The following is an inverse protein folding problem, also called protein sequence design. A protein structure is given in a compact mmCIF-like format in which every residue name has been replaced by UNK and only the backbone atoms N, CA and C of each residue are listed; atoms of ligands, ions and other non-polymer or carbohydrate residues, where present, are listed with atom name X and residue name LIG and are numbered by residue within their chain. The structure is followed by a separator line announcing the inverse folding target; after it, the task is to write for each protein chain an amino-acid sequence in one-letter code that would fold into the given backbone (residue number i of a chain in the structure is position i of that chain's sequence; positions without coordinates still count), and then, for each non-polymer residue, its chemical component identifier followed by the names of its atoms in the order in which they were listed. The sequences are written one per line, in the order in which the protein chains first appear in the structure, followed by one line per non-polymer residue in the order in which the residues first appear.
data_IF_695772512758
#
_entry.id   IF_695772512758
#
_cell.length_a   1.000
_cell.length_b   1.000
_cell.length_c   1.000
_cell.angle_alpha   90.00
_cell.angle_beta   90.00
_cell.angle_gamma   90.00
#
_symmetry.space_group_name_H-M   'P 1'
#
loop_
_entity.id
_entity.type
_entity.pdbx_description
1 polymer ?
#
# COMPACT_ATOMS: atom_id res chain seq x y z
N UNK A 1 -2.36 2.50 17.56
CA UNK A 1 -2.65 2.26 16.49
C UNK A 1 -2.49 0.52 16.61
N UNK A 2 -1.34 -0.27 16.74
CA UNK A 2 -1.40 -1.60 16.80
C UNK A 2 -2.85 -2.45 16.91
N UNK A 3 -2.36 -2.11 18.20
CA UNK A 3 -4.07 -2.74 18.88
C UNK A 3 -5.06 -3.03 18.40
N UNK A 4 -5.38 -2.00 17.83
CA UNK A 4 -6.84 -1.45 17.06
C UNK A 4 -6.94 -2.50 15.62
N UNK A 5 -5.57 -2.15 15.00
CA UNK A 5 -5.48 -1.84 13.18
C UNK A 5 -5.06 -3.70 13.30
N UNK A 6 -4.67 -4.73 13.88
CA UNK A 6 -4.40 -5.69 14.19
C UNK A 6 -6.09 -6.55 13.93
N UNK A 7 -6.38 -6.52 14.98
CA UNK A 7 -7.83 -6.93 14.47
C UNK A 7 -9.17 -6.83 13.91
N UNK A 8 -8.60 -5.69 13.27
CA UNK A 8 -9.39 -5.62 11.82
C UNK A 8 -9.16 -6.23 10.81
N UNK A 9 -7.42 -6.21 10.87
CA UNK A 9 -6.60 -7.05 9.65
C UNK A 9 -7.21 -8.19 9.80
N UNK A 10 -7.28 -9.09 10.75
CA UNK A 10 -7.95 -10.32 11.13
C UNK A 10 -9.62 -10.75 10.45
N UNK A 11 -10.06 -9.48 10.83
CA UNK A 11 -11.50 -9.99 10.97
C UNK A 11 -11.61 -10.11 8.83
N UNK A 12 -10.92 -8.78 8.60
CA UNK A 12 -10.58 -8.46 6.78
C UNK A 12 -10.36 -10.03 6.25
N UNK A 13 -9.25 -10.51 7.02
CA UNK A 13 -8.50 -11.77 5.88
C UNK A 13 -9.36 -13.24 6.15
N UNK A 14 -10.26 -12.91 7.31
CA UNK A 14 -11.10 -13.92 7.33
C UNK A 14 -12.19 -13.95 6.04
N UNK A 15 -12.65 -12.89 6.60
CA UNK A 15 -13.95 -12.37 5.24
C UNK A 15 -13.58 -13.33 3.60
N UNK A 16 -12.13 -12.57 3.76
CA UNK A 16 -11.49 -12.42 1.94
C UNK A 16 -11.20 -14.64 1.80
N UNK A 17 -11.00 -15.41 3.00
CA UNK A 17 -10.81 -16.33 2.91
C UNK A 17 -11.80 -16.95 2.68
N UNK A 18 -12.95 -16.74 3.44
CA UNK A 18 -14.48 -17.18 3.24
C UNK A 18 -15.11 -17.27 1.72
N UNK A 19 -14.96 -15.61 1.10
CA UNK A 19 -14.98 -15.31 -0.13
C UNK A 19 -14.32 -16.54 -1.33
N UNK A 20 -13.10 -16.59 -0.97
CA UNK A 20 -12.06 -17.63 -2.03
C UNK A 20 -12.41 -18.84 -1.74
N UNK A 21 -13.03 -19.36 -1.02
CA UNK A 21 -13.28 -21.06 -0.50
C UNK A 21 -13.97 -21.62 -1.87
N UNK A 22 -14.69 -21.18 -2.42
CA UNK A 22 -15.33 -21.81 -3.60
C UNK A 22 -14.51 -21.84 -5.05
N UNK A 23 -13.17 -21.21 -5.06
CA UNK A 23 -12.31 -20.66 -5.61
C UNK A 23 -12.60 -19.34 -6.95
N UNK A 24 -13.81 -19.04 -6.77
CA UNK A 24 -13.79 -17.64 -7.72
C UNK A 24 -14.45 -16.36 -7.16
N UNK A 25 -13.56 -15.02 -7.02
CA UNK A 25 -14.01 -13.97 -6.61
C UNK A 25 -15.14 -13.41 -7.78
N UNK A 26 -16.19 -13.63 -6.61
CA UNK A 26 -17.56 -12.64 -7.26
C UNK A 26 -17.55 -10.95 -7.77
N UNK A 27 -18.10 -10.77 -8.50
CA UNK A 27 -18.35 -9.39 -8.40
C UNK A 27 -18.63 -9.01 -7.21
N UNK A 28 -20.06 -9.10 -6.88
CA UNK A 28 -20.85 -8.83 -5.72
C UNK A 28 -19.83 -8.68 -4.02
N UNK A 29 -18.96 -9.81 -4.47
CA UNK A 29 -17.81 -9.97 -3.23
C UNK A 29 -16.50 -9.17 -3.16
N UNK A 30 -16.36 -8.30 -4.95
CA UNK A 30 -15.58 -6.89 -4.57
C UNK A 30 -16.11 -6.48 -4.40
N UNK A 31 -17.52 -5.52 -4.65
CA UNK A 31 -18.02 -4.76 -4.33
C UNK A 31 -18.20 -4.66 -2.64
N UNK A 32 -18.37 -5.53 -2.09
CA UNK A 32 -18.20 -5.75 -0.14
C UNK A 32 -17.42 -5.41 0.01
N UNK A 33 -15.96 -6.32 -0.32
CA UNK A 33 -14.64 -5.85 -0.02
C UNK A 33 -14.05 -4.39 -0.32
N UNK A 34 -14.66 -3.84 -0.90
CA UNK A 34 -14.12 -2.60 -1.39
C UNK A 34 -14.77 -1.47 -0.56
N UNK A 35 -16.47 -1.71 -0.20
CA UNK A 35 -16.92 -0.89 0.59
C UNK A 35 -16.24 -0.85 2.22
N UNK A 36 -16.03 -2.90 2.28
CA UNK A 36 -15.25 -2.44 3.71
C UNK A 36 -13.62 -1.78 3.86
N UNK A 37 -13.58 -1.62 2.49
CA UNK A 37 -11.83 -1.26 2.85
C UNK A 37 -12.40 0.45 3.06
N UNK A 38 -12.99 1.21 1.95
CA UNK A 38 -13.76 2.37 2.35
C UNK A 38 -14.28 2.48 3.88
N UNK A 39 -14.62 2.00 4.32
CA UNK A 39 -15.02 1.71 5.22
C UNK A 39 -14.14 1.74 7.23
N UNK A 40 -13.05 1.32 6.99
CA UNK A 40 -11.98 0.65 7.52
C UNK A 40 -11.26 1.97 7.57
N UNK A 41 -10.47 2.62 6.33
CA UNK A 41 -10.46 3.80 6.10
C UNK A 41 -10.75 5.39 6.53
N UNK A 42 -12.01 5.27 6.26
CA UNK A 42 -12.87 6.16 7.18
C UNK A 42 -13.00 6.00 8.28
N UNK A 43 -13.15 5.08 8.93
CA UNK A 43 -13.13 4.83 10.42
C UNK A 43 -11.81 5.40 11.27
N UNK A 44 -10.59 4.97 10.49
CA UNK A 44 -9.26 5.42 10.74
C UNK A 44 -9.10 6.77 10.41
N UNK A 45 -10.07 7.46 9.50
CA UNK A 45 -9.53 8.78 9.01
C UNK A 45 -9.92 9.68 10.24
N UNK A 46 -11.38 9.21 10.63
CA UNK A 46 -12.24 9.75 11.67
C UNK A 46 -11.47 9.85 13.21
N UNK A 47 -10.88 8.77 13.81
CA UNK A 47 -10.16 8.84 14.92
C UNK A 47 -9.30 9.03 14.74
N UNK A 48 -8.54 9.32 13.59
CA UNK A 48 -7.46 9.95 13.57
C UNK A 48 -7.27 11.27 13.77
N UNK A 49 -8.32 11.83 13.40
CA UNK A 49 -9.03 13.43 13.61
C UNK A 49 -9.46 14.03 14.70
N UNK A 50 -9.78 12.91 15.61
CA UNK A 50 -10.31 13.00 16.64
C UNK A 50 -9.56 12.65 17.68
N UNK A 51 -8.57 11.87 17.64
CA UNK A 51 -7.11 12.19 19.21
C UNK A 51 -6.18 13.31 18.43
N UNK A 52 -6.12 14.05 19.22
CA UNK A 52 -5.37 15.09 19.72
C UNK A 52 -4.10 14.95 19.56
N UNK A 53 -3.54 15.70 18.68
CA UNK A 53 -1.75 15.63 18.42
C UNK A 53 -1.23 15.49 19.71
N UNK A 54 -1.22 14.49 20.34
CA UNK A 54 -0.16 14.46 21.62
C UNK A 54 0.56 12.93 21.33
N UNK A 55 1.01 12.61 19.99
CA UNK A 55 1.49 11.83 19.28
C UNK A 55 3.25 11.73 19.83
N UNK A 56 3.65 10.78 20.45
CA UNK A 56 5.27 10.85 20.61
C UNK A 56 6.21 10.63 19.52
N UNK A 57 5.29 10.37 18.53
CA UNK A 57 5.83 10.64 17.10
C UNK A 57 6.13 11.72 16.48
N UNK A 58 5.47 12.72 16.61
CA UNK A 58 5.41 13.72 16.48
C UNK A 58 6.99 14.33 17.12
N UNK A 59 7.41 13.93 18.14
CA UNK A 59 9.18 14.73 18.32
C UNK A 59 9.68 14.20 17.36
N UNK A 60 9.90 12.85 17.04
CA UNK A 60 10.89 12.49 16.32
C UNK A 60 10.84 13.13 14.70
N UNK A 61 9.75 13.48 13.99
CA UNK A 61 9.87 14.14 12.69
C UNK A 61 10.19 15.55 13.24
N UNK A 62 10.17 16.20 14.33
CA UNK A 62 10.58 17.98 14.00
C UNK A 62 11.76 17.74 13.77
N UNK A 63 12.93 16.96 14.17
CA UNK A 63 14.21 17.33 14.17
C UNK A 63 14.57 17.09 12.74
N UNK A 64 13.74 16.38 12.19
CA UNK A 64 14.24 16.27 10.68
C UNK A 64 14.01 16.96 9.09
N UNK A 65 12.81 17.29 9.61
CA UNK A 65 12.49 18.63 8.47
C UNK A 65 12.81 19.91 8.56
N UNK A 66 13.81 20.30 7.83
CA UNK A 66 13.73 21.79 7.51
C UNK A 66 13.01 22.15 7.35
N UNK A 67 12.64 23.91 8.39
CA UNK A 67 11.63 24.09 8.50
C UNK A 67 11.23 25.51 6.94
N UNK A 68 12.05 25.44 6.18
CA UNK A 68 12.21 26.43 5.43
C UNK A 68 11.97 25.04 3.61
N UNK A 69 11.31 24.29 3.72
CA UNK A 69 10.87 24.14 2.48
C UNK A 69 9.42 24.57 2.17
N UNK A 70 9.47 25.36 1.01
CA UNK A 70 8.43 26.26 0.61
C UNK A 70 7.39 24.92 -0.01
N UNK A 71 6.02 24.72 0.35
CA UNK A 71 5.28 23.70 0.16
C UNK A 71 4.62 23.67 -1.55
N UNK A 72 5.53 24.52 -2.70
CA UNK A 72 5.53 24.31 -4.11
C UNK A 72 6.11 23.42 -4.17
N UNK A 73 7.74 23.73 -3.97
CA UNK A 73 8.63 22.67 -4.20
C UNK A 73 8.51 20.93 -2.76
N UNK A 74 7.64 20.67 -2.27
CA UNK A 74 7.38 19.99 -1.60
C UNK A 74 6.45 19.06 -2.42
N UNK A 75 5.30 19.57 -2.62
CA UNK A 75 4.58 19.33 -3.55
C UNK A 75 5.37 18.54 -5.33
N UNK A 76 6.11 19.37 -5.90
CA UNK A 76 7.21 19.04 -7.01
C UNK A 76 7.91 18.00 -6.80
N UNK A 77 8.94 17.75 -5.66
CA UNK A 77 9.27 16.72 -5.40
C UNK A 77 8.26 15.33 -5.24
N UNK A 78 6.82 15.71 -4.39
CA UNK A 78 5.90 14.17 -4.10
C UNK A 78 5.59 13.98 -6.02
N UNK A 79 5.27 15.21 -6.67
CA UNK A 79 4.89 14.95 -8.47
C UNK A 79 6.40 14.08 -8.69
N UNK A 80 7.25 14.33 -8.66
CA UNK A 80 8.42 13.76 -9.34
C UNK A 80 8.87 12.37 -8.63
N UNK A 81 8.95 12.40 -7.08
CA UNK A 81 9.03 10.84 -7.24
C UNK A 81 8.02 9.95 -7.11
N UNK A 82 6.55 10.38 -7.22
CA UNK A 82 5.18 9.43 -7.62
C UNK A 82 5.20 9.24 -9.33
N UNK A 83 5.72 10.00 -10.01
CA UNK A 83 6.41 9.38 -11.30
C UNK A 83 7.35 8.32 -11.70
N UNK A 84 8.32 8.89 -11.00
CA UNK A 84 9.74 8.47 -11.00
C UNK A 84 9.37 6.69 -10.28
N UNK A 85 8.69 6.69 -9.38
CA UNK A 85 8.76 5.12 -8.49
C UNK A 85 8.06 4.36 -9.58
N UNK A 86 6.66 4.23 -10.48
CA UNK A 86 6.57 3.51 -11.06
C UNK A 86 7.06 3.31 -12.18
N UNK A 87 7.50 4.22 -13.20
CA UNK A 87 8.95 3.92 -14.10
C UNK A 87 9.66 3.50 -13.56
N UNK A 88 10.74 3.53 -12.55
CA UNK A 88 11.90 2.92 -12.46
C UNK A 88 11.41 0.94 -11.66
N UNK A 89 10.09 1.01 -10.95
CA UNK A 89 9.68 -0.24 -10.86
C UNK A 89 9.55 -0.97 -11.80
N UNK A 90 8.50 -0.62 -13.21
CA UNK A 90 8.63 -1.18 -14.46
C UNK A 90 9.77 -1.41 -15.22
N UNK A 91 10.58 -0.78 -15.13
CA UNK A 91 12.09 -0.69 -15.92
C UNK A 91 13.13 -1.86 -15.15
N UNK A 92 12.97 -2.14 -14.24
CA UNK A 92 13.58 -3.04 -13.37
C UNK A 92 13.03 -3.77 -12.88
N UNK A 93 11.89 -4.34 -13.22
CA UNK A 93 11.00 -5.37 -13.22
C UNK A 93 11.52 -6.02 -14.84
N UNK A 94 11.40 -5.38 -15.58
CA UNK A 94 11.27 -5.85 -17.40
C UNK A 94 12.87 -6.01 -17.66
N UNK A 95 14.16 -5.31 -16.94
CA UNK A 95 15.35 -5.61 -16.90
C UNK A 95 14.98 -7.01 -16.15
N UNK A 96 15.16 -7.30 -15.00
CA UNK A 96 15.25 -8.62 -13.94
C UNK A 96 14.13 -9.90 -15.00
N UNK A 97 13.40 -9.73 -15.52
CA UNK A 97 12.88 -10.85 -16.40
C UNK A 97 13.41 -10.98 -18.06
N UNK A 98 14.33 -9.95 -18.02
CA UNK A 98 14.90 -10.04 -19.48
C UNK A 98 16.65 -11.09 -18.88
N UNK A 99 17.02 -10.99 -17.95
CA UNK A 99 18.07 -11.51 -17.36
C UNK A 99 17.37 -13.02 -17.07
N UNK A 100 16.69 -13.16 -16.57
CA UNK A 100 15.54 -14.45 -15.69
C UNK A 100 15.29 -15.67 -17.10
N UNK A 101 14.92 -15.08 -18.35
CA UNK A 101 14.66 -15.32 -19.76
C UNK A 101 16.19 -15.57 -20.38
N UNK A 102 16.83 -15.04 -20.41
CA UNK A 102 18.11 -15.54 -20.71
C UNK A 102 19.24 -16.64 -19.98
N UNK A 103 18.42 -16.83 -18.72
CA UNK A 103 18.93 -17.99 -18.19
C UNK A 103 18.05 -19.30 -17.99
N UNK A 104 17.50 -19.54 -18.88
CA UNK A 104 16.24 -19.90 -19.15
C UNK A 104 14.96 -20.33 -18.38
N UNK A 105 14.92 -19.53 -17.31
CA UNK A 105 13.78 -19.47 -16.10
C UNK A 105 12.36 -19.40 -16.59
N UNK A 106 11.88 -20.01 -16.19
CA UNK A 106 10.37 -20.36 -17.05
C UNK A 106 9.24 -19.10 -16.57
N UNK A 107 8.48 -18.27 -17.24
CA UNK A 107 7.79 -17.55 -17.30
C UNK A 107 6.61 -17.81 -15.94
N UNK A 108 6.79 -19.18 -15.59
CA UNK A 108 5.71 -19.16 -14.31
C UNK A 108 6.48 -19.26 -13.35
N UNK A 109 7.84 -19.16 -13.17
CA UNK A 109 8.46 -19.04 -12.04
C UNK A 109 8.81 -17.29 -11.91
N UNK A 110 8.94 -16.81 -12.74
CA UNK A 110 8.92 -15.55 -13.12
C UNK A 110 8.11 -14.87 -12.52
N UNK A 111 6.82 -14.83 -12.92
CA UNK A 111 5.47 -14.03 -12.69
C UNK A 111 4.98 -14.77 -11.17
N UNK A 112 5.68 -15.52 -10.52
CA UNK A 112 5.43 -15.93 -8.97
C UNK A 112 6.36 -15.53 -8.19
N UNK A 113 7.50 -14.67 -8.44
CA UNK A 113 8.50 -13.94 -7.84
C UNK A 113 9.04 -12.93 -7.72
N UNK A 114 8.99 -12.60 -9.32
CA UNK A 114 9.33 -11.28 -9.51
C UNK A 114 8.33 -10.00 -10.16
N UNK A 115 7.33 -10.41 -10.43
CA UNK A 115 5.91 -10.07 -10.73
C UNK A 115 4.93 -9.67 -9.33
#
# INVERSE_FOLDING_TARGET
TLKREFPVLLAVNIIVVYFLYDGELSSREGIILILLFIFVLAGMAWISLLVEKGDPLMSETSDEIPSEVETGKAVMWIGVGLVLLPLSAQYMVDSAVFIARYFGISDLIIGLTII
#
